data_IF_595589011027
#
_entry.id   IF_595589011027
#
_cell.length_a   1.000
_cell.length_b   1.000
_cell.length_c   1.000
_cell.angle_alpha   90.00
_cell.angle_beta   90.00
_cell.angle_gamma   90.00
#
_symmetry.space_group_name_H-M   'P 1'
#
loop_
_entity.id
_entity.type
_entity.pdbx_description
1 polymer ?
#
# COMPACT_ATOMS: atom_id res chain seq x y z
N UNK A 1 -19.61 28.69 -47.45
CA UNK A 1 -18.61 29.02 -46.81
C UNK A 1 -19.20 29.93 -45.93
N UNK A 2 -19.68 28.88 -44.53
CA UNK A 2 -19.78 29.50 -43.29
C UNK A 2 -19.03 29.07 -42.02
N UNK A 3 -17.70 29.39 -41.42
CA UNK A 3 -17.03 29.82 -40.95
C UNK A 3 -17.29 28.96 -39.45
N UNK A 4 -17.96 28.19 -38.72
CA UNK A 4 -17.78 27.69 -37.29
C UNK A 4 -16.52 27.98 -36.52
N UNK A 5 -16.49 29.34 -36.41
CA UNK A 5 -15.55 29.88 -35.29
C UNK A 5 -16.20 29.46 -34.04
N UNK A 6 -16.04 28.60 -33.08
CA UNK A 6 -16.44 28.84 -31.79
C UNK A 6 -15.45 28.20 -30.62
N UNK A 7 -14.58 28.67 -30.03
CA UNK A 7 -13.22 28.56 -29.11
C UNK A 7 -14.19 27.56 -27.47
N UNK A 8 -13.28 26.66 -27.78
CA UNK A 8 -13.53 26.30 -26.12
C UNK A 8 -11.58 25.68 -26.57
N UNK A 9 -11.15 27.10 -26.16
CA UNK A 9 -9.83 27.03 -25.74
C UNK A 9 -10.12 26.29 -24.07
N UNK A 10 -9.18 25.05 -24.62
CA UNK A 10 -8.65 24.22 -23.37
C UNK A 10 -7.67 24.97 -22.77
N UNK A 11 -7.81 25.70 -21.43
CA UNK A 11 -6.86 26.42 -20.83
C UNK A 11 -6.22 25.26 -20.01
N UNK A 12 -5.12 25.03 -19.87
CA UNK A 12 -4.09 24.16 -19.71
C UNK A 12 -4.42 23.89 -17.93
N UNK A 13 -4.99 22.59 -17.78
CA UNK A 13 -5.43 22.20 -16.85
C UNK A 13 -3.95 21.86 -15.71
N UNK A 14 -3.83 23.03 -15.23
CA UNK A 14 -2.67 23.19 -14.39
C UNK A 14 -1.22 22.58 -14.91
N UNK A 15 -0.72 23.63 -14.06
CA UNK A 15 1.11 23.32 -14.49
C UNK A 15 1.42 21.89 -13.40
N UNK A 16 0.57 20.95 -13.01
CA UNK A 16 1.08 20.04 -11.99
C UNK A 16 0.71 18.94 -12.40
N UNK A 17 1.36 17.98 -12.75
CA UNK A 17 1.07 16.89 -13.04
C UNK A 17 0.70 15.69 -11.77
N UNK A 18 -0.66 15.55 -11.75
CA UNK A 18 -1.28 14.57 -10.67
C UNK A 18 -0.51 13.17 -10.31
N UNK A 19 -0.30 12.83 -9.43
CA UNK A 19 0.55 11.87 -9.01
C UNK A 19 -0.40 10.63 -8.72
N UNK A 20 -0.42 9.11 -9.06
CA UNK A 20 -1.84 8.37 -8.94
C UNK A 20 -1.42 7.53 -7.46
N UNK A 21 -1.70 6.90 -6.76
CA UNK A 21 -2.17 6.90 -5.63
C UNK A 21 -3.15 5.36 -5.23
N UNK A 22 -2.86 4.65 -4.60
CA UNK A 22 -4.06 3.43 -4.71
C UNK A 22 -3.82 3.19 -3.20
N UNK A 23 -4.79 2.54 -2.62
CA UNK A 23 -5.29 1.87 -1.68
C UNK A 23 -5.91 0.69 -2.24
N UNK A 24 -5.11 -0.80 -2.39
CA UNK A 24 -5.75 -1.99 -2.52
C UNK A 24 -5.73 -3.05 -0.98
N UNK A 25 -6.67 -3.22 -1.14
CA UNK A 25 -7.79 -4.44 0.01
C UNK A 25 -8.82 -5.71 -0.50
N UNK A 26 -8.59 -6.52 0.40
CA UNK A 26 -9.44 -7.49 0.12
C UNK A 26 -10.29 -8.07 1.29
N UNK A 27 -11.57 -7.91 1.43
CA UNK A 27 -12.01 -8.02 2.60
C UNK A 27 -12.86 -9.16 2.05
N UNK A 28 -13.86 -9.78 3.64
CA UNK A 28 -14.60 -10.93 3.79
C UNK A 28 -15.74 -10.18 4.76
N UNK A 29 -16.72 -11.04 5.13
CA UNK A 29 -18.31 -10.74 5.64
C UNK A 29 -17.43 -10.84 7.15
N UNK A 30 -16.33 -11.27 7.66
CA UNK A 30 -15.80 -11.36 8.74
C UNK A 30 -15.06 -10.13 8.71
N UNK A 31 -14.48 -9.35 7.84
CA UNK A 31 -13.52 -8.02 8.06
C UNK A 31 -12.35 -8.29 6.92
N UNK A 32 -11.65 -7.51 7.22
CA UNK A 32 -10.83 -7.05 6.44
C UNK A 32 -9.41 -8.18 6.24
N UNK A 33 -9.53 -8.94 4.86
CA UNK A 33 -8.87 -10.03 5.09
C UNK A 33 -7.19 -9.87 5.00
N UNK A 34 -6.84 -9.09 3.95
CA UNK A 34 -5.57 -8.13 3.77
C UNK A 34 -5.48 -7.09 2.92
N UNK A 35 -4.28 -6.21 2.72
CA UNK A 35 -4.00 -5.12 2.17
C UNK A 35 -2.52 -4.49 2.19
N UNK A 36 -3.08 -3.20 1.63
CA UNK A 36 -1.06 -2.54 1.60
C UNK A 36 -0.98 -2.42 3.24
N UNK A 37 -1.69 -1.74 4.48
CA UNK A 37 -1.18 -1.75 5.40
C UNK A 37 -1.16 -2.95 6.51
N UNK A 38 -1.34 -3.84 5.71
CA UNK A 38 -0.84 -5.14 6.16
C UNK A 38 0.42 -6.03 5.89
N UNK A 39 0.93 -5.18 4.50
CA UNK A 39 2.03 -6.20 4.15
C UNK A 39 3.16 -5.09 4.39
N UNK A 40 2.79 -3.84 4.55
CA UNK A 40 3.48 -2.93 4.77
C UNK A 40 4.30 -3.14 6.37
N UNK A 41 3.01 -3.43 7.57
CA UNK A 41 3.35 -4.00 9.20
C UNK A 41 3.88 -4.90 8.65
N UNK A 42 3.69 -6.35 8.16
CA UNK A 42 4.97 -7.24 7.94
C UNK A 42 6.03 -7.36 7.47
N UNK A 43 6.27 -6.45 6.87
CA UNK A 43 7.76 -5.53 5.96
C UNK A 43 8.38 -5.15 7.45
N UNK A 44 8.22 -4.50 7.83
CA UNK A 44 8.43 -3.88 9.11
C UNK A 44 8.88 -4.28 9.91
N UNK A 45 8.20 -5.59 10.32
CA UNK A 45 8.08 -6.73 11.22
C UNK A 45 9.44 -7.60 10.53
N UNK A 46 9.31 -7.98 9.59
CA UNK A 46 11.14 -8.25 8.80
C UNK A 46 12.23 -7.88 9.20
N UNK A 47 12.00 -6.35 8.69
CA UNK A 47 13.17 -5.32 8.67
C UNK A 47 13.92 -5.44 10.37
N UNK A 48 12.84 -5.47 10.92
CA UNK A 48 13.28 -5.04 12.66
C UNK A 48 13.15 -6.03 13.12
N UNK A 49 13.12 -7.28 13.03
CA UNK A 49 12.72 -8.51 13.84
C UNK A 49 11.97 -8.17 15.41
N UNK A 50 11.00 -7.26 15.28
CA UNK A 50 10.15 -6.64 16.11
C UNK A 50 8.61 -5.75 15.71
N UNK A 51 7.93 -6.20 16.81
CA UNK A 51 6.47 -6.16 16.34
C UNK A 51 6.42 -4.89 17.13
N UNK A 52 7.58 -4.08 17.95
CA UNK A 52 6.84 -2.79 18.64
C UNK A 52 7.81 -2.15 17.92
N UNK A 53 9.18 -2.20 17.62
CA UNK A 53 9.72 -1.36 16.60
C UNK A 53 9.09 -1.31 15.34
N UNK A 54 8.38 -1.89 14.30
CA UNK A 54 7.22 -1.77 13.37
C UNK A 54 6.43 -0.91 13.99
N UNK A 55 5.91 -1.27 14.97
CA UNK A 55 4.83 -0.68 15.25
C UNK A 55 5.19 1.53 15.49
N UNK A 56 6.34 1.52 16.51
CA UNK A 56 6.60 2.65 16.50
C UNK A 56 6.67 3.60 15.36
N UNK A 57 7.38 2.66 13.98
CA UNK A 57 7.65 3.03 12.79
C UNK A 57 6.76 3.56 12.09
N UNK A 58 5.93 2.79 12.03
CA UNK A 58 4.08 3.06 11.53
C UNK A 58 3.37 3.91 11.96
N UNK A 59 3.85 4.94 13.44
CA UNK A 59 3.36 6.11 14.05
C UNK A 59 1.94 5.29 14.69
N UNK A 60 2.05 3.86 15.40
CA UNK A 60 0.80 3.51 16.28
C UNK A 60 1.25 2.46 17.15
N UNK A 61 0.32 2.56 17.90
CA UNK A 61 0.64 1.98 19.40
C UNK A 61 0.66 0.49 19.08
N UNK A 62 1.75 -0.25 19.87
CA UNK A 62 1.68 -1.84 19.50
C UNK A 62 0.66 -2.41 20.01
N UNK A 63 -0.41 -2.21 20.74
CA UNK A 63 -1.56 -2.88 21.14
C UNK A 63 -2.47 -2.71 19.31
N UNK A 64 -2.16 -1.40 18.91
CA UNK A 64 -3.04 -1.82 17.66
C UNK A 64 -2.40 -2.48 16.80
N UNK A 65 -1.19 -2.57 16.41
CA UNK A 65 -0.02 -3.20 15.61
C UNK A 65 -0.74 -4.66 15.91
N UNK A 66 -0.15 -5.22 16.88
CA UNK A 66 -0.74 -6.51 17.54
C UNK A 66 -2.23 -6.81 17.16
N UNK A 67 -2.97 -6.02 17.62
CA UNK A 67 -4.61 -6.41 17.28
C UNK A 67 -4.71 -6.48 16.03
N UNK A 68 -4.39 -5.40 15.13
CA UNK A 68 -3.79 -5.71 13.35
C UNK A 68 -3.97 -6.99 13.19
N UNK A 69 -2.80 -7.77 13.27
CA UNK A 69 -1.99 -9.19 13.00
C UNK A 69 -2.80 -9.82 13.46
N UNK A 70 -3.39 -10.06 14.53
CA UNK A 70 -4.15 -11.27 15.11
C UNK A 70 -5.67 -11.30 14.46
N UNK A 71 -6.15 -10.17 14.22
CA UNK A 71 -7.85 -10.05 13.31
C UNK A 71 -7.19 -10.44 11.95
N UNK A 72 -6.09 -10.03 11.51
CA UNK A 72 -5.67 -10.33 9.97
C UNK A 72 -5.72 -12.17 10.35
N UNK A 73 -4.92 -13.01 11.00
CA UNK A 73 -4.24 -14.44 11.46
C UNK A 73 -5.98 -14.83 11.80
N UNK A 74 -6.57 -14.67 12.62
CA UNK A 74 -8.35 -14.94 12.56
C UNK A 74 -8.99 -15.02 11.57
N UNK A 75 -8.67 -14.21 10.61
CA UNK A 75 -9.57 -14.69 9.44
C UNK A 75 -9.12 -15.48 8.43
N UNK A 76 -7.61 -15.24 8.61
CA UNK A 76 -7.14 -16.23 7.71
C UNK A 76 -7.02 -17.70 8.27
N UNK A 77 -7.21 -18.04 9.16
CA UNK A 77 -7.09 -19.50 9.84
C UNK A 77 -5.56 -19.71 9.80
N UNK A 78 -4.63 -19.20 9.87
CA UNK A 78 -3.27 -19.05 9.51
C UNK A 78 -2.55 -18.16 10.27
N UNK A 79 -0.97 -18.12 11.07
CA UNK A 79 -0.42 -17.47 11.99
C UNK A 79 0.69 -16.87 10.77
N UNK A 80 1.12 -15.45 10.73
CA UNK A 80 1.65 -14.95 10.07
C UNK A 80 3.21 -14.14 10.35
N UNK A 81 2.76 -14.16 12.25
CA UNK A 81 4.56 -13.80 12.54
C UNK A 81 4.28 -15.21 14.00
N UNK A 82 5.81 -15.22 14.24
CA UNK A 82 6.00 -15.85 15.16
C UNK A 82 7.28 -15.61 16.27
N UNK A 83 7.38 -16.22 17.23
CA UNK A 83 7.99 -15.72 18.20
C UNK A 83 9.52 -15.83 18.02
N UNK A 84 10.31 -14.87 17.82
CA UNK A 84 12.08 -15.78 17.75
C UNK A 84 12.45 -16.22 18.87
N UNK A 85 13.23 -17.32 18.85
CA UNK A 85 13.28 -18.70 19.28
C UNK A 85 14.71 -18.49 20.73
N UNK A 86 14.99 -16.99 20.57
CA UNK A 86 16.17 -16.49 21.25
C UNK A 86 15.12 -15.77 22.84
N UNK A 87 15.23 -15.95 23.74
CA UNK A 87 14.92 -15.53 24.69
C UNK A 87 14.82 -13.94 25.31
N UNK A 88 14.17 -13.12 23.93
CA UNK A 88 13.79 -11.67 24.80
C UNK A 88 13.70 -11.11 23.41
N UNK A 89 11.83 -10.70 23.76
CA UNK A 89 11.45 -9.70 22.80
C UNK A 89 11.51 -9.76 21.34
N UNK A 90 11.53 -10.53 20.36
CA UNK A 90 11.39 -10.09 19.25
C UNK A 90 10.25 -11.07 18.25
N UNK A 91 9.81 -10.86 17.36
CA UNK A 91 8.75 -11.38 16.25
C UNK A 91 9.08 -11.47 15.06
N UNK A 92 9.39 -12.45 14.79
CA UNK A 92 9.72 -12.79 12.84
C UNK A 92 8.46 -13.14 12.59
N UNK A 93 8.72 -13.14 11.09
CA UNK A 93 7.79 -13.57 10.10
C UNK A 93 7.57 -15.26 10.08
N UNK A 94 6.32 -15.48 9.72
CA UNK A 94 6.50 -16.88 9.42
C UNK A 94 6.55 -17.40 7.72
N UNK A 95 6.76 -18.65 7.46
CA UNK A 95 6.75 -18.67 6.32
C UNK A 95 5.56 -17.95 5.40
N UNK A 96 3.87 -18.83 5.96
CA UNK A 96 3.05 -17.86 5.38
C UNK A 96 3.01 -16.27 5.24
N UNK A 97 3.56 -15.44 6.50
CA UNK A 97 3.90 -14.27 6.37
C UNK A 97 4.74 -13.38 5.65
N UNK A 98 5.75 -14.47 5.10
CA UNK A 98 6.68 -13.77 3.93
C UNK A 98 5.93 -13.81 3.05
N UNK A 99 5.48 -15.22 2.40
CA UNK A 99 4.59 -15.71 1.20
C UNK A 99 3.20 -14.33 1.05
N UNK A 100 2.47 -13.89 2.21
CA UNK A 100 1.55 -13.22 1.89
C UNK A 100 2.22 -11.80 1.62
N UNK A 101 3.01 -10.99 2.54
CA UNK A 101 3.48 -9.87 2.12
C UNK A 101 4.30 -9.89 0.50
N UNK A 102 5.10 -10.94 0.31
CA UNK A 102 5.64 -10.89 -1.22
C UNK A 102 4.62 -10.96 -2.23
N UNK A 103 3.92 -11.86 -1.94
CA UNK A 103 2.84 -11.75 -3.06
C UNK A 103 1.90 -10.76 -2.96
N UNK A 104 1.38 -10.35 -1.87
CA UNK A 104 0.73 -8.75 -2.39
C UNK A 104 1.60 -7.58 -2.81
N UNK A 105 3.05 -7.52 -2.19
CA UNK A 105 3.78 -6.61 -2.98
C UNK A 105 3.72 -6.81 -4.95
N UNK A 106 4.14 -7.94 -4.91
CA UNK A 106 3.94 -8.43 -6.54
C UNK A 106 2.85 -8.16 -6.94
N UNK A 107 1.77 -8.32 -6.45
CA UNK A 107 0.57 -8.08 -7.21
C UNK A 107 -0.39 -6.49 -7.48
N UNK A 108 0.30 -5.92 -6.36
CA UNK A 108 0.19 -4.39 -5.67
C UNK A 108 0.79 -3.55 -7.34
N UNK A 109 2.13 -3.60 -7.22
CA UNK A 109 2.90 -3.18 -8.62
C UNK A 109 2.63 -3.75 -9.88
N UNK A 110 2.26 -5.09 -10.18
CA UNK A 110 1.23 -4.99 -11.27
C UNK A 110 -0.18 -4.70 -11.17
N UNK A 111 -0.89 -4.21 -10.27
CA UNK A 111 -2.17 -3.66 -10.46
C UNK A 111 -1.45 -2.00 -10.66
N UNK A 112 -0.87 -1.37 -10.03
CA UNK A 112 -0.32 0.18 -10.20
C UNK A 112 -0.21 0.03 -11.61
N UNK A 113 1.18 -0.57 -12.42
CA UNK A 113 1.47 -1.01 -13.31
C UNK A 113 0.21 -0.11 -14.49
N UNK A 114 -0.46 -1.29 -14.19
CA UNK A 114 -1.83 -1.60 -15.14
C UNK A 114 -2.72 -0.68 -15.02
N UNK A 115 -3.02 0.11 -14.05
CA UNK A 115 -3.58 1.28 -13.72
C UNK A 115 -3.14 2.76 -14.61
N UNK A 116 -1.84 2.46 -14.19
CA UNK A 116 -0.97 4.03 -14.55
C UNK A 116 -1.28 3.91 -16.38
N UNK A 117 -0.95 2.70 -17.09
CA UNK A 117 -1.46 2.48 -18.18
C UNK A 117 -2.53 2.76 -19.04
N UNK A 118 -3.25 2.28 -18.47
CA UNK A 118 -4.82 2.55 -18.68
C UNK A 118 -5.17 3.96 -18.37
N UNK A 119 -4.53 4.75 -17.19
CA UNK A 119 -5.08 5.94 -17.16
C UNK A 119 -3.96 7.32 -18.16
N UNK A 120 -2.80 7.04 -18.56
CA UNK A 120 -2.48 7.57 -19.45
C UNK A 120 -2.76 7.51 -21.36
N UNK A 121 -4.07 6.57 -20.98
CA UNK A 121 -5.07 6.46 -22.64
C UNK A 121 -6.52 6.75 -21.79
N UNK A 122 -7.17 6.95 -21.06
CA UNK A 122 -8.16 7.75 -20.60
C UNK A 122 -8.43 8.85 -19.99
N UNK A 123 -7.27 9.41 -19.43
CA UNK A 123 -7.65 10.43 -18.80
C UNK A 123 -6.96 11.63 -19.75
N UNK A 124 -7.76 12.71 -19.88
CA UNK A 124 -6.72 14.00 -20.35
C UNK A 124 -5.74 14.92 -20.01
N UNK A 125 -4.88 13.99 -18.98
CA UNK A 125 -3.96 14.91 -18.58
C UNK A 125 -2.93 13.83 -18.40
N UNK A 126 -1.44 14.40 -18.59
CA UNK A 126 -0.29 13.95 -17.78
C UNK A 126 -0.49 13.44 -16.12
N UNK A 127 0.01 12.09 -16.17
CA UNK A 127 -0.26 11.11 -14.67
C UNK A 127 0.83 10.69 -14.40
N UNK A 128 1.58 10.24 -12.89
CA UNK A 128 2.44 9.94 -12.43
C UNK A 128 1.97 9.10 -11.31
N UNK A 129 2.92 7.87 -11.07
CA UNK A 129 2.95 7.04 -10.41
C UNK A 129 3.65 7.17 -8.95
N UNK A 130 3.14 6.98 -7.92
CA UNK A 130 3.66 7.22 -6.53
C UNK A 130 4.30 6.52 -6.00
N UNK A 131 6.06 7.32 -5.49
CA UNK A 131 7.31 6.63 -5.47
C UNK A 131 7.42 7.17 -3.86
N UNK A 132 7.39 6.21 -3.25
CA UNK A 132 7.34 6.33 -1.50
C UNK A 132 8.83 6.50 -1.64
N UNK A 133 9.51 7.39 -0.87
CA UNK A 133 10.79 8.24 -0.76
C UNK A 133 11.09 9.55 -1.59
N UNK A 134 9.89 9.95 -1.85
CA UNK A 134 10.43 11.55 -2.55
C UNK A 134 9.86 12.07 -1.55
N UNK A 135 9.83 13.10 -0.18
CA UNK A 135 9.05 14.37 -0.07
C UNK A 135 8.18 14.64 -0.87
N UNK A 136 7.31 15.17 -0.69
CA UNK A 136 6.27 16.60 -1.23
C UNK A 136 7.68 17.74 -1.55
N UNK A 137 8.30 18.13 -2.61
CA UNK A 137 8.81 19.36 -2.47
C UNK A 137 7.45 20.52 -2.14
N UNK A 138 7.92 21.13 -1.21
CA UNK A 138 7.62 22.13 0.03
C UNK A 138 7.22 22.80 -1.21
N UNK A 139 6.09 23.50 -1.85
CA UNK A 139 5.71 24.97 -2.31
C UNK A 139 5.59 25.67 -0.57
#
# INVERSE_FOLDING_TARGET
>A
MVGFQNGNGCQPMTEKIPTMRMHLWLETEDGLYFGLGRAILLAKIQEHGSLRRAAEELGMSYRAAWGKIKKTEEILGIKLIAQSGSKKEGYQLSEAGKTFMESYFLWFEEVERDALLKAEKLLPWAITSYRPGRPPESD
#
